data_IF_953058463370
#
_entry.id   IF_953058463370
#
_cell.length_a   1.000
_cell.length_b   1.000
_cell.length_c   1.000
_cell.angle_alpha   90.00
_cell.angle_beta   90.00
_cell.angle_gamma   90.00
#
_symmetry.space_group_name_H-M   'P 1'
#
loop_
_entity.id
_entity.type
_entity.pdbx_description
1 polymer ?
#
# COMPACT_ATOMS: atom_id res chain seq x y z
N UNK A 1 2.11 -8.83 6.41
CA UNK A 1 3.03 -8.59 5.17
C UNK A 1 3.57 -7.40 5.76
N UNK A 2 5.21 -7.74 5.50
CA UNK A 2 6.37 -6.67 5.99
C UNK A 2 6.57 -5.61 4.52
N UNK A 3 6.64 -4.80 4.38
CA UNK A 3 7.49 -3.79 3.38
C UNK A 3 8.76 -3.63 3.53
N UNK A 4 10.10 -3.30 3.05
CA UNK A 4 10.94 -3.25 2.76
C UNK A 4 11.19 -2.22 3.09
N UNK A 5 12.22 -1.34 4.30
CA UNK A 5 12.30 -0.35 4.67
C UNK A 5 13.22 0.61 3.71
N UNK A 6 13.05 1.45 3.86
CA UNK A 6 14.35 2.50 3.02
C UNK A 6 15.71 2.51 3.82
N UNK A 7 15.81 2.54 4.79
CA UNK A 7 17.06 2.26 5.69
C UNK A 7 18.01 1.32 4.68
N UNK A 8 17.57 -0.22 4.55
CA UNK A 8 17.82 -1.43 3.49
C UNK A 8 18.07 -1.22 2.61
N UNK A 9 17.23 -0.22 1.84
CA UNK A 9 17.31 -0.15 0.28
C UNK A 9 17.12 -1.40 -0.82
N UNK A 10 18.06 -2.04 -1.62
CA UNK A 10 17.83 -3.18 -2.07
C UNK A 10 18.34 -4.61 -1.49
N UNK A 11 18.66 -4.15 -0.03
CA UNK A 11 19.48 -5.73 0.73
C UNK A 11 18.38 -6.71 1.66
N UNK A 12 17.58 -6.91 0.62
CA UNK A 12 16.41 -8.09 1.71
C UNK A 12 16.75 -9.21 2.69
N UNK A 13 17.69 -9.25 3.08
CA UNK A 13 18.61 -9.79 4.27
C UNK A 13 17.58 -9.96 5.20
N UNK A 14 17.31 -8.84 5.78
CA UNK A 14 16.32 -8.49 6.83
C UNK A 14 14.89 -9.05 6.92
N UNK A 15 14.57 -8.76 5.59
CA UNK A 15 13.40 -9.07 5.41
C UNK A 15 12.82 -10.29 4.95
N UNK A 16 13.57 -11.20 4.39
CA UNK A 16 13.72 -12.39 3.95
C UNK A 16 13.49 -13.20 4.96
N UNK A 17 14.68 -12.91 6.10
CA UNK A 17 14.75 -13.57 7.23
C UNK A 17 13.45 -14.01 7.89
N UNK A 18 12.82 -12.46 8.35
CA UNK A 18 11.16 -11.93 9.35
C UNK A 18 10.32 -13.02 8.29
N UNK A 19 10.62 -13.08 6.74
CA UNK A 19 9.76 -13.53 6.11
C UNK A 19 9.70 -15.25 6.45
N UNK A 20 11.11 -15.91 6.26
CA UNK A 20 11.33 -17.14 6.63
C UNK A 20 10.55 -17.32 8.13
N UNK A 21 11.19 -16.68 9.32
CA UNK A 21 10.27 -16.83 10.77
C UNK A 21 9.06 -16.93 10.71
N UNK A 22 8.26 -15.99 9.98
CA UNK A 22 6.47 -16.00 10.20
C UNK A 22 6.15 -16.95 9.27
N UNK A 23 6.73 -17.91 8.08
CA UNK A 23 6.25 -19.09 7.08
C UNK A 23 5.20 -18.30 6.13
N UNK A 24 3.87 -19.51 6.69
CA UNK A 24 3.07 -18.85 5.61
C UNK A 24 2.08 -17.95 5.38
N UNK A 25 2.29 -17.71 6.77
CA UNK A 25 1.69 -16.29 7.38
C UNK A 25 2.31 -15.22 6.68
N UNK A 26 3.91 -14.93 6.14
CA UNK A 26 4.84 -14.10 5.93
C UNK A 26 4.52 -13.98 4.31
N UNK A 27 4.29 -12.79 4.15
CA UNK A 27 3.99 -11.59 2.89
C UNK A 27 5.31 -10.37 2.67
N UNK A 28 5.62 -10.22 1.43
CA UNK A 28 6.68 -9.23 1.47
C UNK A 28 6.46 -8.43 0.56
N UNK A 29 7.05 -7.06 0.65
CA UNK A 29 7.21 -6.05 -0.76
C UNK A 29 8.74 -5.82 -0.78
N UNK A 30 8.75 -6.02 -1.64
CA UNK A 30 10.67 -5.41 -2.07
C UNK A 30 11.07 -4.02 -2.57
N UNK A 31 12.00 -4.06 -2.52
CA UNK A 31 12.74 -2.89 -3.35
C UNK A 31 13.96 -2.68 -4.58
N UNK A 32 13.77 -2.87 -5.22
CA UNK A 32 15.09 -3.55 -6.44
C UNK A 32 15.35 -1.84 -7.49
N UNK A 33 15.91 -2.15 -8.13
CA UNK A 33 16.61 -1.30 -9.47
C UNK A 33 16.37 -1.62 -10.89
N UNK A 34 16.19 -1.12 -11.96
CA UNK A 34 15.73 -1.78 -12.88
C UNK A 34 17.25 -2.57 -13.47
N UNK A 35 18.21 -2.55 -13.01
CA UNK A 35 19.70 -3.43 -13.19
C UNK A 35 18.97 -4.97 -12.68
N UNK A 36 17.94 -5.36 -11.73
CA UNK A 36 18.06 -6.46 -10.94
C UNK A 36 17.83 -7.43 -12.11
N UNK A 37 18.47 -8.85 -11.67
CA UNK A 37 18.31 -9.52 -12.38
C UNK A 37 16.79 -10.47 -12.27
N UNK A 38 16.78 -11.35 -13.35
CA UNK A 38 15.66 -12.67 -12.96
C UNK A 38 15.54 -13.10 -12.14
N UNK A 39 16.74 -13.78 -11.71
CA UNK A 39 17.39 -14.72 -11.00
C UNK A 39 16.95 -14.09 -9.27
N UNK A 40 17.26 -13.00 -9.09
CA UNK A 40 16.79 -12.23 -8.00
C UNK A 40 15.60 -11.71 -7.88
N UNK A 41 14.26 -11.44 -8.45
CA UNK A 41 13.47 -11.96 -8.78
C UNK A 41 12.60 -13.02 -8.08
N UNK A 42 12.81 -14.11 -9.05
CA UNK A 42 12.74 -15.47 -8.57
C UNK A 42 13.11 -16.27 -6.79
N UNK A 43 14.56 -15.35 -6.52
CA UNK A 43 14.95 -15.84 -5.10
C UNK A 43 13.74 -14.72 -4.17
N UNK A 44 13.29 -13.72 -4.66
CA UNK A 44 12.15 -12.82 -3.89
C UNK A 44 11.14 -13.59 -3.92
N UNK A 45 10.36 -13.66 -5.07
CA UNK A 45 9.33 -14.69 -5.31
C UNK A 45 8.60 -15.97 -4.26
N UNK A 46 10.35 -16.52 -4.18
CA UNK A 46 10.14 -18.01 -3.42
C UNK A 46 10.56 -17.68 -1.81
N UNK A 47 11.52 -16.29 -1.57
CA UNK A 47 11.09 -15.85 -0.41
C UNK A 47 9.43 -15.07 0.35
N UNK A 48 8.76 -15.22 -0.61
CA UNK A 48 7.42 -14.64 -0.46
C UNK A 48 6.95 -13.37 -0.66
N UNK A 49 8.11 -12.26 -1.22
CA UNK A 49 7.71 -11.52 -1.60
C UNK A 49 6.31 -11.08 -2.48
N UNK A 50 5.67 -10.28 -2.63
CA UNK A 50 4.63 -10.41 -4.24
C UNK A 50 4.34 -8.83 -4.43
N UNK A 51 5.30 -8.22 -4.49
CA UNK A 51 5.11 -6.46 -4.60
C UNK A 51 6.83 -5.72 -5.20
N UNK A 52 6.17 -4.90 -5.60
CA UNK A 52 7.88 -3.62 -5.64
C UNK A 52 6.89 -2.33 -4.80
N UNK A 53 7.72 -1.77 -3.88
CA UNK A 53 7.47 -0.26 -3.65
C UNK A 53 8.59 0.76 -4.14
N UNK A 54 7.44 1.20 -4.60
CA UNK A 54 8.11 2.60 -5.57
C UNK A 54 7.56 3.97 -4.13
N UNK A 55 8.44 4.74 -3.25
CA UNK A 55 8.41 5.24 -2.49
C UNK A 55 9.05 6.63 -2.93
N UNK A 56 8.33 7.92 -3.60
CA UNK A 56 8.68 9.10 -4.31
C UNK A 56 7.92 10.36 -3.86
N UNK A 57 7.52 10.09 -2.89
CA UNK A 57 6.46 11.60 -2.05
C UNK A 57 7.26 12.72 -1.73
N UNK A 58 8.79 12.25 -1.28
CA UNK A 58 9.95 12.79 -1.13
C UNK A 58 11.04 13.22 -2.35
N UNK A 59 11.18 13.34 -3.14
CA UNK A 59 12.05 13.40 -4.22
C UNK A 59 13.87 13.69 -3.89
N UNK A 60 13.96 14.37 -2.88
CA UNK A 60 15.14 14.86 -2.13
C UNK A 60 15.90 13.68 -1.31
N UNK A 61 15.28 12.63 -0.65
CA UNK A 61 15.79 11.43 -0.39
C UNK A 61 15.05 10.01 -0.99
N UNK A 62 14.36 9.96 -2.34
CA UNK A 62 13.60 9.31 -2.43
C UNK A 62 15.08 7.84 -3.39
N UNK A 63 14.71 6.78 -2.73
CA UNK A 63 15.56 5.78 -3.52
C UNK A 63 14.90 4.76 -4.71
N UNK A 64 13.73 4.65 -5.13
CA UNK A 64 13.05 4.75 -6.76
C UNK A 64 12.28 6.54 -7.16
N UNK A 65 12.59 5.81 -8.19
CA UNK A 65 11.68 7.37 -9.22
C UNK A 65 10.38 6.80 -9.85
N UNK A 66 9.78 7.95 -10.34
CA UNK A 66 8.50 7.12 -11.35
C UNK A 66 8.67 6.37 -12.43
N UNK A 67 9.83 7.33 -13.29
CA UNK A 67 10.22 6.58 -14.50
C UNK A 67 10.52 4.80 -14.07
N UNK A 68 10.98 4.27 -13.46
CA UNK A 68 11.48 2.92 -12.73
C UNK A 68 10.17 2.46 -12.56
N UNK A 69 9.25 2.78 -12.84
CA UNK A 69 7.65 1.73 -12.52
C UNK A 69 7.33 1.07 -13.44
N UNK A 70 7.33 1.85 -14.91
CA UNK A 70 6.65 0.91 -16.06
C UNK A 70 7.36 -0.34 -16.09
N UNK A 71 9.17 -0.11 -16.42
CA UNK A 71 10.07 -0.98 -16.70
C UNK A 71 10.20 -2.14 -15.77
N UNK A 72 10.13 -2.20 -14.33
CA UNK A 72 10.36 -2.98 -13.65
C UNK A 72 8.43 -3.46 -13.65
N UNK A 73 7.69 -3.00 -13.86
CA UNK A 73 5.91 -3.26 -13.33
C UNK A 73 5.73 -4.46 -14.54
N UNK A 74 6.74 -4.16 -16.21
CA UNK A 74 6.63 -5.06 -16.72
C UNK A 74 7.38 -6.73 -16.55
N UNK A 75 8.32 -6.72 -15.79
CA UNK A 75 9.50 -7.60 -15.19
C UNK A 75 8.55 -8.40 -14.18
N UNK A 76 7.66 -7.57 -13.45
CA UNK A 76 7.10 -8.66 -12.35
C UNK A 76 5.95 -9.17 -12.91
N UNK A 77 4.90 -8.64 -13.57
CA UNK A 77 3.98 -8.64 -14.16
C UNK A 77 3.26 -10.29 -14.40
N UNK A 78 4.49 -11.19 -14.63
CA UNK A 78 4.27 -12.77 -15.22
C UNK A 78 4.59 -13.57 -13.65
N UNK A 79 4.98 -12.71 -12.59
CA UNK A 79 5.17 -13.36 -11.30
C UNK A 79 3.44 -13.17 -10.54
N UNK A 80 2.73 -12.15 -10.99
CA UNK A 80 1.55 -12.31 -10.41
C UNK A 80 1.69 -10.47 -9.45
N UNK A 81 2.83 -10.19 -9.41
CA UNK A 81 3.07 -9.60 -8.27
C UNK A 81 2.42 -7.85 -8.69
N UNK A 82 2.21 -6.77 -7.72
CA UNK A 82 1.97 -5.58 -7.72
C UNK A 82 3.29 -4.54 -7.60
N UNK A 83 2.92 -3.13 -8.39
CA UNK A 83 3.26 -2.07 -7.95
C UNK A 83 2.53 -1.41 -6.70
N UNK A 84 3.59 -1.28 -5.45
CA UNK A 84 2.93 -0.50 -4.57
C UNK A 84 3.79 1.23 -4.46
N UNK A 85 2.83 2.24 -4.64
CA UNK A 85 3.07 3.29 -5.09
C UNK A 85 2.91 4.57 -3.47
N UNK A 86 3.88 4.80 -3.03
CA UNK A 86 3.20 5.61 -2.12
C UNK A 86 4.06 7.44 -2.54
N UNK A 87 3.19 7.98 -3.17
CA UNK A 87 3.60 9.36 -3.89
C UNK A 87 2.30 10.22 -3.12
N UNK A 88 2.58 12.13 -3.62
CA UNK A 88 2.03 12.27 -3.31
C UNK A 88 0.98 12.86 -4.03
N UNK A 89 -0.39 13.31 -3.60
CA UNK A 89 -1.19 13.26 -4.90
C UNK A 89 -1.43 13.91 -5.77
N UNK A 90 -0.99 14.92 -5.92
CA UNK A 90 -0.39 15.77 -7.23
C UNK A 90 0.49 14.98 -7.95
N UNK A 91 1.06 14.08 -7.44
CA UNK A 91 2.38 13.21 -8.51
C UNK A 91 1.35 12.16 -8.77
N UNK A 92 0.05 11.77 -8.41
CA UNK A 92 -0.62 10.47 -8.81
C UNK A 92 -1.35 10.72 -10.25
N UNK A 93 -1.85 12.52 -9.79
CA UNK A 93 -2.39 13.51 -11.23
C UNK A 93 -1.50 13.14 -12.13
N UNK A 94 -0.27 13.91 -11.96
CA UNK A 94 0.69 13.57 -12.97
C UNK A 94 1.24 12.40 -14.13
N UNK A 95 0.79 11.26 -12.73
CA UNK A 95 1.44 10.11 -13.62
C UNK A 95 0.01 9.26 -13.82
N UNK A 96 -1.07 9.80 -14.27
CA UNK A 96 -1.84 9.27 -14.47
C UNK A 96 -2.38 8.41 -15.90
N UNK A 97 -1.83 9.05 -16.58
CA UNK A 97 -1.19 8.18 -17.94
C UNK A 97 -0.35 6.99 -18.14
N UNK A 98 0.51 6.82 -17.15
CA UNK A 98 1.65 5.84 -16.93
C UNK A 98 0.94 4.65 -15.89
N UNK A 99 0.36 5.34 -14.74
CA UNK A 99 -0.38 4.39 -14.00
C UNK A 99 -1.71 3.33 -14.67
N UNK A 100 -2.30 4.05 -15.77
CA UNK A 100 -3.33 3.23 -16.52
C UNK A 100 -2.42 2.30 -17.38
N UNK A 101 -1.29 2.15 -18.32
CA UNK A 101 -0.87 1.28 -18.63
C UNK A 101 0.03 0.50 -18.31
N UNK A 102 0.13 0.46 -17.11
CA UNK A 102 1.13 -0.73 -16.00
C UNK A 102 -0.03 -2.28 -16.48
N UNK A 103 1.23 -2.74 -16.25
CA UNK A 103 0.63 -4.56 -16.85
C UNK A 103 -0.04 -5.46 -15.78
N UNK A 104 0.50 -4.90 -14.40
CA UNK A 104 0.27 -5.33 -13.14
C UNK A 104 -0.90 -4.47 -12.07
N UNK A 105 -1.30 -5.21 -10.90
CA UNK A 105 -2.27 -4.23 -10.01
C UNK A 105 -1.32 -3.32 -9.35
N UNK A 106 -1.93 -2.10 -8.48
CA UNK A 106 -1.43 -1.04 -8.46
C UNK A 106 -1.51 -0.84 -6.66
N UNK A 107 -0.52 -0.73 -5.96
CA UNK A 107 -1.42 -0.55 -4.42
C UNK A 107 -0.98 1.13 -4.32
N UNK A 108 -2.02 1.84 -3.66
CA UNK A 108 -1.49 3.08 -3.54
C UNK A 108 -1.48 2.95 -1.46
N UNK A 109 -0.39 3.78 -1.42
CA UNK A 109 0.16 3.82 0.42
C UNK A 109 -0.87 4.72 0.89
N UNK A 110 -0.88 4.77 2.00
CA UNK A 110 -1.59 6.01 3.22
C UNK A 110 -2.44 6.47 2.34
N UNK A 111 -3.82 6.01 1.90
CA UNK A 111 -4.95 6.81 1.03
C UNK A 111 -4.56 7.85 0.30
N UNK A 112 -3.49 7.63 -0.54
CA UNK A 112 -2.74 7.77 -1.64
C UNK A 112 -2.00 9.71 -1.27
N UNK A 113 -2.25 9.97 -0.05
CA UNK A 113 -1.95 10.89 0.53
C UNK A 113 -2.14 11.94 0.00
N UNK A 114 -3.72 11.92 -0.05
CA UNK A 114 -4.58 13.33 -0.52
C UNK A 114 -4.31 14.22 0.63
N UNK A 115 -4.15 15.53 0.40
CA UNK A 115 -4.30 16.94 1.42
C UNK A 115 -5.26 16.60 2.12
N UNK A 116 -5.19 16.87 3.46
CA UNK A 116 -6.50 16.56 4.26
C UNK A 116 -7.75 17.25 3.86
N UNK A 117 -7.66 18.98 3.40
CA UNK A 117 -8.37 20.12 3.48
C UNK A 117 -9.24 19.43 2.12
N UNK A 118 -8.93 19.23 1.09
CA UNK A 118 -9.68 18.77 -0.20
C UNK A 118 -9.95 17.68 0.13
N UNK A 119 -9.43 16.12 0.60
CA UNK A 119 -9.68 14.98 0.25
C UNK A 119 -9.88 14.31 -0.83
N UNK A 120 -11.00 13.77 -0.86
CA UNK A 120 -11.98 13.27 -1.51
C UNK A 120 -12.60 14.41 -2.67
N UNK A 121 -12.44 15.61 -2.69
CA UNK A 121 -12.39 16.68 -3.68
C UNK A 121 -11.08 16.98 -4.62
N UNK A 122 -9.89 16.73 -3.99
CA UNK A 122 -8.69 16.47 -4.63
C UNK A 122 -8.64 15.59 -6.30
N UNK A 123 -8.58 16.04 -7.24
CA UNK A 123 -8.36 15.39 -8.01
C UNK A 123 -7.71 13.96 -8.63
N UNK A 124 -6.79 13.24 -7.27
CA UNK A 124 -6.25 12.06 -7.53
C UNK A 124 -6.96 11.06 -6.40
N UNK A 125 -8.05 11.91 -6.43
CA UNK A 125 -9.28 10.91 -6.01
C UNK A 125 -10.06 10.20 -6.81
N UNK A 126 -10.19 10.47 -7.80
CA UNK A 126 -11.32 10.06 -9.05
C UNK A 126 -10.27 9.34 -9.94
N UNK A 127 -8.76 9.46 -10.01
CA UNK A 127 -8.05 9.13 -10.82
C UNK A 127 -8.19 7.37 -9.96
N UNK A 128 -7.98 7.28 -8.66
CA UNK A 128 -7.49 6.01 -7.31
C UNK A 128 -8.92 5.41 -7.96
N UNK A 129 -10.07 6.12 -7.84
CA UNK A 129 -11.18 5.66 -8.28
C UNK A 129 -12.01 4.90 -9.40
N UNK A 130 -11.05 5.48 -10.61
CA UNK A 130 -11.19 4.56 -12.25
C UNK A 130 -10.34 3.62 -11.83
N UNK A 131 -9.16 3.41 -11.75
CA UNK A 131 -8.23 2.34 -11.63
C UNK A 131 -8.70 1.36 -10.86
N UNK A 132 -9.79 1.22 -9.30
CA UNK A 132 -10.10 0.69 -8.51
C UNK A 132 -11.36 0.21 -9.48
N UNK A 133 -12.23 1.03 -10.02
CA UNK A 133 -13.31 0.49 -10.80
C UNK A 133 -12.70 -0.56 -11.97
N UNK A 134 -12.12 -0.58 -12.79
CA UNK A 134 -10.96 -0.99 -13.54
C UNK A 134 -10.75 -2.41 -12.65
N UNK A 135 -10.60 -2.62 -11.86
CA UNK A 135 -9.87 -4.07 -10.74
C UNK A 135 -8.44 -3.64 -10.79
N UNK A 136 -7.82 -2.38 -11.57
CA UNK A 136 -6.51 -2.36 -11.54
C UNK A 136 -5.68 -1.72 -9.90
N UNK A 137 -6.16 -1.13 -9.19
CA UNK A 137 -6.24 -0.36 -7.92
C UNK A 137 -6.53 -0.97 -6.76
N UNK A 138 -5.59 -0.39 -6.03
CA UNK A 138 -5.91 -1.29 -4.49
C UNK A 138 -5.12 0.09 -3.62
N UNK A 139 -6.39 0.09 -2.69
CA UNK A 139 -6.03 1.82 -1.33
C UNK A 139 -5.51 0.84 -0.04
N UNK A 140 -4.52 1.25 0.40
CA UNK A 140 -3.98 0.76 2.00
C UNK A 140 -5.05 2.17 2.92
N UNK A 141 -5.92 1.59 3.44
CA UNK A 141 -6.64 2.31 4.58
C UNK A 141 -5.50 2.38 5.89
N UNK A 142 -4.32 3.41 5.93
CA UNK A 142 -3.32 3.11 6.86
C UNK A 142 -2.47 4.69 6.68
N UNK A 143 -1.67 4.86 7.87
CA UNK A 143 -1.37 6.31 7.81
C UNK A 143 -2.06 7.40 8.20
N UNK A 144 -3.22 7.75 9.11
CA UNK A 144 -4.00 8.87 9.53
C UNK A 144 -3.10 9.67 10.00
N UNK A 145 -2.06 9.61 10.88
CA UNK A 145 -1.28 10.63 11.29
C UNK A 145 -0.42 11.66 9.82
N UNK A 146 -0.44 10.28 9.37
CA UNK A 146 0.37 11.09 7.88
C UNK A 146 -0.71 11.97 6.79
N UNK A 147 -1.54 12.07 7.06
CA UNK A 147 -2.69 12.41 6.54
C UNK A 147 -3.88 13.23 7.21
N UNK A 148 -3.20 14.36 7.83
CA UNK A 148 -3.88 15.06 8.84
C UNK A 148 -4.00 16.60 9.51
N UNK A 149 -4.06 17.42 9.41
CA UNK A 149 -3.97 19.24 10.51
C UNK A 149 -4.88 18.72 11.45
N UNK A 150 -5.78 18.05 12.07
CA UNK A 150 -5.86 17.97 13.65
C UNK A 150 -5.90 17.04 14.58
N UNK A 151 -5.19 15.92 13.69
CA UNK A 151 -4.67 14.66 13.98
C UNK A 151 -5.58 13.86 15.66
N UNK A 152 -4.79 13.50 16.28
CA UNK A 152 -5.57 12.27 17.66
C UNK A 152 -6.33 12.78 18.06
N UNK A 153 -7.35 11.98 18.89
CA UNK A 153 -7.53 10.37 18.51
C UNK A 153 -8.41 10.46 17.74
N UNK A 154 -9.11 10.83 16.95
CA UNK A 154 -10.16 10.60 16.15
C UNK A 154 -9.98 10.63 14.46
N UNK A 155 -8.58 11.62 14.15
CA UNK A 155 -8.21 12.28 12.96
C UNK A 155 -9.16 12.65 11.80
N UNK A 156 -10.18 13.48 12.29
CA UNK A 156 -11.33 13.37 11.28
C UNK A 156 -11.06 13.68 10.06
N UNK A 157 -10.00 14.25 9.46
CA UNK A 157 -9.63 14.76 7.84
C UNK A 157 -9.53 13.51 7.59
N UNK A 158 -8.42 12.58 7.93
CA UNK A 158 -7.94 11.27 7.81
C UNK A 158 -9.43 10.07 7.39
N UNK A 159 -10.31 10.29 8.25
CA UNK A 159 -11.67 9.74 8.81
C UNK A 159 -12.41 9.64 7.20
N UNK A 160 -12.66 10.91 7.39
CA UNK A 160 -13.45 11.64 6.18
C UNK A 160 -12.28 10.73 4.82
N UNK A 161 -11.29 11.32 4.70
CA UNK A 161 -10.86 10.41 3.17
C UNK A 161 -11.11 8.97 3.64
N UNK A 162 -10.74 7.87 4.27
CA UNK A 162 -10.62 6.54 4.48
C UNK A 162 -12.73 6.55 4.15
N UNK A 163 -13.51 6.83 4.57
CA UNK A 163 -14.97 6.66 4.47
C UNK A 163 -15.43 6.87 2.79
N UNK A 164 -15.04 7.73 2.27
CA UNK A 164 -14.88 8.47 0.95
C UNK A 164 -14.32 6.82 0.18
N UNK A 165 -13.58 6.35 0.36
CA UNK A 165 -12.55 4.95 -0.32
C UNK A 165 -13.75 3.96 0.22
N UNK A 166 -13.97 3.81 1.26
CA UNK A 166 -14.93 2.30 2.16
C UNK A 166 -16.07 2.74 0.98
N UNK A 167 -16.79 3.86 0.71
CA UNK A 167 -18.41 4.15 0.13
C UNK A 167 -18.16 3.75 -1.65
N UNK A 168 -16.52 4.33 -1.72
CA UNK A 168 -16.26 4.07 -3.21
C UNK A 168 -16.20 1.89 -3.56
N UNK A 169 -15.13 1.73 -3.34
CA UNK A 169 -14.82 0.27 -3.20
C UNK A 169 -14.35 -0.95 -2.21
N UNK A 170 -15.47 -0.84 -1.33
CA UNK A 170 -14.91 -2.01 -0.05
C UNK A 170 -14.50 -3.09 -0.07
N UNK A 171 -14.15 -3.65 -1.58
CA UNK A 171 -13.42 -4.52 -1.59
C UNK A 171 -12.21 -4.41 -2.78
N UNK A 172 -11.80 -3.04 -2.54
CA UNK A 172 -10.41 -2.97 -3.02
C UNK A 172 -9.74 -2.21 -1.91
N UNK A 173 -9.49 -2.40 -0.66
CA UNK A 173 -9.45 -1.72 0.47
C UNK A 173 -8.20 -3.16 0.73
N UNK A 174 -7.13 -2.32 1.69
CA UNK A 174 -6.75 -2.99 2.92
C UNK A 174 -6.28 -2.08 3.75
N UNK A 175 -5.79 -3.10 5.23
CA UNK A 175 -5.11 -1.58 6.44
C UNK A 175 -3.75 -2.74 7.02
N UNK A 176 -3.51 -1.61 7.26
CA UNK A 176 -1.95 -1.96 7.83
C UNK A 176 -1.88 -0.54 9.10
N UNK A 177 -0.59 -0.98 9.62
CA UNK A 177 -1.20 -0.19 10.93
C UNK A 177 0.20 1.06 10.20
N UNK A 178 1.35 0.72 9.83
CA UNK A 178 2.37 1.17 9.08
C UNK A 178 3.63 1.19 10.22
N UNK A 179 3.63 0.26 11.43
CA UNK A 179 4.22 0.23 12.32
C UNK A 179 6.07 0.06 11.67
N UNK A 180 6.63 0.32 12.97
CA UNK A 180 6.83 1.25 13.89
C UNK A 180 6.49 2.77 13.62
N UNK A 181 6.32 3.06 12.49
CA UNK A 181 5.97 4.55 12.50
C UNK A 181 6.77 5.81 12.30
N UNK A 182 8.06 4.83 12.05
CA UNK A 182 9.42 5.71 11.93
C UNK A 182 9.88 7.18 11.71
N UNK A 183 8.51 7.92 10.77
CA UNK A 183 8.13 9.52 10.34
C UNK A 183 8.11 10.18 11.86
N UNK A 184 7.35 9.62 13.09
CA UNK A 184 6.87 9.79 13.84
C UNK A 184 8.00 10.21 15.63
N UNK A 185 7.97 11.39 15.48
CA UNK A 185 9.14 11.53 16.98
C UNK A 185 8.04 11.04 18.07
N UNK A 186 7.09 11.21 18.06
CA UNK A 186 6.07 10.71 19.24
C UNK A 186 5.35 9.44 17.93
N UNK A 187 5.29 8.46 18.47
CA UNK A 187 4.84 7.70 17.37
C UNK A 187 2.96 7.33 18.06
N UNK A 188 1.85 6.77 16.92
CA UNK A 188 0.88 7.10 17.67
C UNK A 188 0.17 5.51 18.04
N UNK A 189 -0.69 5.75 18.75
CA UNK A 189 -1.25 4.40 19.45
C UNK A 189 -1.92 4.00 18.38
N UNK A 190 -1.48 2.18 18.30
CA UNK A 190 -1.46 1.27 17.08
C UNK A 190 -3.09 0.85 17.63
N UNK A 191 -3.88 0.88 18.79
CA UNK A 191 -4.53 0.15 18.96
C UNK A 191 -5.85 1.02 18.70
N UNK A 192 -5.22 2.37 18.31
CA UNK A 192 -6.04 3.57 18.15
C UNK A 192 -6.28 3.36 16.79
N UNK A 193 -5.62 3.48 15.74
CA UNK A 193 -5.42 3.53 14.83
C UNK A 193 -6.01 2.34 13.89
N UNK A 194 -6.19 1.28 14.91
CA UNK A 194 -6.98 -0.06 14.56
C UNK A 194 -8.45 0.27 14.67
N UNK A 195 -8.72 0.81 16.01
CA UNK A 195 -10.01 1.36 16.44
C UNK A 195 -11.00 1.97 15.44
N UNK A 196 -10.28 3.15 14.52
CA UNK A 196 -10.25 3.72 13.50
C UNK A 196 -11.30 3.19 12.35
N UNK A 197 -10.53 1.74 11.85
CA UNK A 197 -11.01 1.16 11.11
C UNK A 197 -12.35 0.67 11.25
N UNK A 198 -12.74 0.45 12.24
CA UNK A 198 -14.41 0.14 12.90
C UNK A 198 -15.25 1.07 12.48
N UNK A 199 -14.44 2.87 12.60
CA UNK A 199 -15.32 3.67 12.55
C UNK A 199 -15.39 3.87 11.10
N UNK A 200 -14.51 3.40 10.20
CA UNK A 200 -14.70 3.75 8.52
C UNK A 200 -15.08 2.76 7.69
N UNK A 201 -14.96 1.38 8.84
CA UNK A 201 -15.86 0.54 7.33
C UNK A 201 -17.33 0.53 7.98
N UNK A 202 -18.24 0.78 8.62
CA UNK A 202 -19.36 1.10 9.09
C UNK A 202 -20.15 -0.15 9.89
N UNK A 203 -19.56 -1.53 9.23
CA UNK A 203 -20.24 -2.43 9.19
C UNK A 203 -19.08 -3.70 9.61
N UNK A 204 -19.24 -4.66 10.38
CA UNK A 204 -18.38 -6.01 10.19
C UNK A 204 -18.29 -6.43 9.05
N UNK A 205 -19.07 -6.52 8.09
CA UNK A 205 -18.63 -7.37 6.43
C UNK A 205 -17.81 -6.56 6.00
N UNK A 206 -17.77 -5.28 6.27
CA UNK A 206 -17.10 -4.28 5.21
C UNK A 206 -15.59 -4.91 6.37
N UNK A 207 -15.83 -4.08 7.35
CA UNK A 207 -14.43 -4.56 8.41
C UNK A 207 -13.43 -5.72 7.96
N UNK A 208 -14.01 -6.96 7.93
CA UNK A 208 -13.89 -8.29 7.83
C UNK A 208 -13.63 -8.76 6.44
N UNK A 209 -13.83 -7.39 5.44
CA UNK A 209 -13.51 -7.92 3.65
C UNK A 209 -12.36 -7.44 3.83
N UNK A 210 -11.57 -6.07 4.30
CA UNK A 210 -11.00 -5.12 3.96
C UNK A 210 -9.63 -5.77 5.14
N UNK A 211 -9.62 -6.22 6.13
CA UNK A 211 -8.93 -7.30 6.82
C UNK A 211 -9.10 -8.45 6.70
N UNK A 212 -9.37 -9.72 5.89
CA UNK A 212 -9.20 -11.05 5.89
C UNK A 212 -9.30 -11.26 3.90
N UNK A 213 -10.74 -10.91 3.66
CA UNK A 213 -10.71 -11.09 1.69
C UNK A 213 -9.90 -10.31 1.37
N UNK A 214 -9.72 -9.26 1.04
CA UNK A 214 -9.38 -8.39 0.29
C UNK A 214 -7.80 -8.63 0.41
N UNK A 215 -6.98 -8.79 1.54
CA UNK A 215 -5.53 -9.24 1.53
C UNK A 215 -5.05 -10.38 1.27
N UNK A 216 -5.99 -11.49 1.16
CA UNK A 216 -6.05 -12.97 0.67
C UNK A 216 -6.16 -12.95 -0.90
N UNK A 217 -6.73 -11.98 -1.06
CA UNK A 217 -7.19 -11.84 -2.66
C UNK A 217 -5.74 -11.31 -3.38
N UNK A 218 -5.02 -10.19 -2.37
CA UNK A 218 -4.45 -9.17 -3.12
C UNK A 218 -3.21 -9.95 -3.03
N UNK A 219 -2.33 -10.39 -1.67
CA UNK A 219 -1.51 -10.88 -1.24
C UNK A 219 -1.27 -12.39 -1.22
N UNK A 220 -2.22 -13.59 -2.37
CA UNK A 220 -2.39 -14.46 -1.96
C UNK A 220 -2.14 -15.05 -0.06
N UNK A 221 -2.61 -14.77 0.72
CA UNK A 221 -2.65 -15.30 1.52
C UNK A 221 -3.49 -16.58 1.84
N UNK A 222 -3.15 -17.96 2.59
CA UNK A 222 -4.05 -19.41 2.45
C UNK A 222 -5.08 -18.69 3.34
N UNK A 223 -6.78 -19.34 3.26
CA UNK A 223 -7.86 -18.66 3.99
C UNK A 223 -7.79 -19.23 4.88
N UNK A 224 -7.78 -19.13 6.35
CA UNK A 224 -8.13 -20.35 7.04
C UNK A 224 -9.07 -20.77 6.96
N UNK A 225 -8.79 -22.42 7.23
CA UNK A 225 -10.04 -23.30 6.90
C UNK A 225 -10.42 -22.57 8.04
N UNK A 226 -11.88 -22.55 7.93
CA UNK A 226 -12.71 -21.80 9.23
C UNK A 226 -13.37 -23.02 10.07
N UNK A 227 -12.38 -23.14 11.32
CA UNK A 227 -12.13 -24.18 12.23
C UNK A 227 -13.99 -23.95 12.92
#
# INVERSE_FOLDING_TARGET
>A
MIVQTKIHGVDHACLLDALKQLGPNGRGIGVVTPEVDQAELLRLDAGGVRGLRFSVWNPADAFTTLDMVEPLARRIADLGWHVQIHAMADQIVDAAPLLNRLPCPIVFDHMGRLPPAQGADHPAFGVICRLMDQRKAWVKLTGAYLNTTQGPPDYPDATRIARAFVAQAPDRLVWGSDWPHATEATPPDDARLFDLLGVWAGDEATRSRILVDNPVRLYGFARADAA
#
